data_IF_375292060429
#
_entry.id   IF_375292060429
#
_cell.length_a   1.000
_cell.length_b   1.000
_cell.length_c   1.000
_cell.angle_alpha   90.00
_cell.angle_beta   90.00
_cell.angle_gamma   90.00
#
_symmetry.space_group_name_H-M   'P 1'
#
loop_
_entity.id
_entity.type
_entity.pdbx_description
1 polymer ?
#
# COMPACT_ATOMS: atom_id res chain seq x y z
N UNK A 1 -7.72 5.78 11.89
CA UNK A 1 -8.27 5.10 10.92
C UNK A 1 -9.62 4.94 11.73
N UNK A 2 -11.22 5.08 11.39
CA UNK A 2 -12.10 4.52 12.21
C UNK A 2 -12.32 4.19 14.02
N UNK A 3 -11.23 2.81 13.55
CA UNK A 3 -10.77 2.76 15.20
C UNK A 3 -10.54 3.18 15.95
N UNK A 4 -9.82 4.13 15.33
CA UNK A 4 -9.27 5.56 16.71
C UNK A 4 -10.40 6.70 16.74
N UNK A 5 -11.48 7.13 15.90
CA UNK A 5 -11.90 8.25 15.68
C UNK A 5 -13.48 7.38 16.31
N UNK A 6 -13.63 6.29 16.38
CA UNK A 6 -15.34 5.99 16.43
C UNK A 6 -15.20 4.79 17.97
N UNK A 7 -16.16 5.14 18.92
CA UNK A 7 -16.49 4.49 19.97
C UNK A 7 -16.96 3.30 19.91
N UNK A 8 -16.91 2.48 20.51
CA UNK A 8 -17.56 1.13 20.83
C UNK A 8 -19.17 1.27 21.71
N UNK A 9 -19.20 2.46 22.18
CA UNK A 9 -20.53 2.97 23.00
C UNK A 9 -20.77 4.48 22.99
N UNK A 10 -22.08 4.79 23.40
CA UNK A 10 -22.86 5.94 22.79
C UNK A 10 -22.06 7.19 23.48
N UNK A 11 -21.98 8.18 22.78
CA UNK A 11 -21.21 8.98 23.19
C UNK A 11 -20.00 9.23 23.78
N UNK A 12 -19.46 7.75 23.20
CA UNK A 12 -17.26 7.89 22.86
C UNK A 12 -17.05 8.47 21.82
N UNK A 13 -18.11 8.88 20.70
CA UNK A 13 -16.98 8.77 19.26
C UNK A 13 -17.12 10.57 19.65
N UNK A 14 -17.33 11.27 19.70
CA UNK A 14 -16.97 12.57 19.87
C UNK A 14 -15.77 13.28 21.02
N UNK A 15 -15.40 12.19 22.21
CA UNK A 15 -14.45 12.31 23.09
C UNK A 15 -13.32 11.80 22.03
N UNK A 16 -13.60 10.61 22.15
CA UNK A 16 -12.30 10.11 21.17
C UNK A 16 -11.57 10.51 19.75
N UNK A 17 -12.55 11.24 18.64
CA UNK A 17 -12.48 12.61 18.24
C UNK A 17 -11.92 14.01 18.13
N UNK A 18 -11.89 14.14 19.22
CA UNK A 18 -11.89 15.56 19.57
C UNK A 18 -10.66 15.08 20.23
N UNK A 19 -10.08 14.32 21.42
CA UNK A 19 -9.05 13.74 21.28
C UNK A 19 -8.14 13.85 20.90
N UNK A 20 -8.03 13.24 19.11
CA UNK A 20 -7.27 13.04 18.06
C UNK A 20 -7.10 14.67 17.18
N UNK A 21 -7.82 15.27 17.63
CA UNK A 21 -7.93 16.68 16.65
C UNK A 21 -7.28 17.51 17.77
N UNK A 22 -7.75 17.69 19.24
CA UNK A 22 -6.73 18.36 20.16
C UNK A 22 -4.92 17.84 19.86
N UNK A 23 -4.25 16.21 19.94
CA UNK A 23 -3.22 15.98 19.84
C UNK A 23 -2.56 16.58 18.28
N UNK A 24 -3.79 16.89 17.22
CA UNK A 24 -2.62 17.07 16.25
C UNK A 24 -2.92 18.93 15.59
N UNK A 25 -3.67 19.34 16.61
CA UNK A 25 -3.17 20.88 16.73
C UNK A 25 -1.82 21.21 16.01
N UNK A 26 -1.95 22.28 15.55
CA UNK A 26 -0.44 22.76 15.25
C UNK A 26 0.21 21.85 13.99
N UNK A 27 -0.43 21.24 13.76
CA UNK A 27 0.22 19.99 12.44
C UNK A 27 -0.77 19.57 11.54
N UNK A 28 -1.03 17.83 11.23
CA UNK A 28 -1.96 17.53 10.46
C UNK A 28 -2.64 16.09 11.11
N UNK A 29 -3.48 15.84 10.39
CA UNK A 29 -4.22 14.67 11.22
C UNK A 29 -4.72 14.07 9.83
N UNK A 30 -3.99 12.57 9.69
CA UNK A 30 -4.06 12.31 8.63
C UNK A 30 -4.62 11.04 8.60
N UNK A 31 -6.23 10.44 8.06
CA UNK A 31 -7.21 9.73 8.16
C UNK A 31 -6.94 8.69 7.15
N UNK A 32 -6.68 7.74 7.27
CA UNK A 32 -6.63 6.56 6.16
C UNK A 32 -8.29 5.83 6.21
N UNK A 33 -8.52 5.57 4.86
CA UNK A 33 -9.62 5.10 4.69
C UNK A 33 -10.86 5.55 5.02
N UNK A 34 -10.52 6.79 5.01
CA UNK A 34 -11.79 7.83 5.50
C UNK A 34 -13.48 7.49 5.24
N UNK A 35 -13.51 6.56 4.28
CA UNK A 35 -15.02 6.01 4.16
C UNK A 35 -15.40 5.32 4.53
N UNK A 36 -14.57 4.73 5.75
CA UNK A 36 -15.26 3.90 6.63
C UNK A 36 -15.87 4.55 8.20
N UNK A 37 -15.85 5.94 7.95
CA UNK A 37 -16.40 6.88 8.79
C UNK A 37 -18.10 6.59 8.24
N UNK A 38 -18.54 6.37 6.89
CA UNK A 38 -19.73 6.36 6.05
C UNK A 38 -20.45 4.64 6.56
N UNK A 39 -20.51 4.51 6.82
CA UNK A 39 -20.93 2.45 6.89
C UNK A 39 -22.56 2.31 7.17
N UNK A 40 -23.81 2.73 6.08
CA UNK A 40 -24.90 2.68 6.75
C UNK A 40 -25.60 1.18 6.53
N UNK A 41 -24.59 0.34 6.74
CA UNK A 41 -24.94 -1.26 7.28
C UNK A 41 -25.23 -1.92 8.38
N UNK A 42 -24.36 -0.85 9.68
CA UNK A 42 -25.04 -1.41 10.91
C UNK A 42 -25.95 -0.02 11.97
N UNK A 43 -27.29 -0.45 12.31
CA UNK A 43 -27.87 0.10 13.16
C UNK A 43 -27.47 0.95 13.88
N UNK A 44 -26.19 1.03 14.54
CA UNK A 44 -25.54 2.00 14.99
C UNK A 44 -24.34 2.39 14.56
N UNK A 45 -24.75 3.67 13.69
CA UNK A 45 -23.44 3.80 12.84
C UNK A 45 -23.15 5.61 13.74
N UNK A 46 -22.21 5.51 14.55
CA UNK A 46 -21.76 6.52 15.39
C UNK A 46 -20.74 7.32 14.10
N UNK A 47 -20.10 6.41 13.14
CA UNK A 47 -19.29 7.43 12.09
C UNK A 47 -19.72 8.56 11.93
N UNK A 48 -20.67 8.90 11.69
CA UNK A 48 -21.26 10.16 11.40
C UNK A 48 -21.23 11.23 12.02
N UNK A 49 -21.41 10.69 13.85
CA UNK A 49 -20.76 11.62 15.09
C UNK A 49 -19.27 12.13 14.82
N UNK A 50 -18.68 11.02 13.89
CA UNK A 50 -17.40 11.94 14.24
C UNK A 50 -16.99 12.41 12.70
N UNK A 51 -17.37 12.18 11.72
CA UNK A 51 -17.52 13.20 10.56
C UNK A 51 -18.05 14.72 11.03
N UNK A 52 -19.36 14.97 11.85
CA UNK A 52 -19.90 16.44 12.96
C UNK A 52 -18.17 17.12 13.80
N UNK A 53 -18.09 15.80 14.18
CA UNK A 53 -16.75 16.91 15.47
C UNK A 53 -15.83 17.24 14.22
N UNK A 54 -15.22 16.64 13.07
CA UNK A 54 -14.02 16.86 12.67
C UNK A 54 -14.73 18.16 11.77
N UNK A 55 -15.84 17.78 10.89
CA UNK A 55 -16.42 19.19 10.62
C UNK A 55 -16.13 20.76 11.53
N UNK A 56 -16.60 20.66 13.09
CA UNK A 56 -16.50 21.32 13.93
C UNK A 56 -15.11 21.52 13.92
N UNK A 57 -14.72 21.13 14.05
CA UNK A 57 -12.87 21.06 14.57
C UNK A 57 -12.03 22.08 13.38
N UNK A 58 -12.58 21.65 12.53
CA UNK A 58 -12.09 22.46 11.18
C UNK A 58 -12.69 23.81 10.67
N UNK A 59 -13.82 23.68 11.59
CA UNK A 59 -14.41 25.49 11.66
C UNK A 59 -14.05 26.01 12.92
N UNK A 60 -13.46 25.57 14.04
CA UNK A 60 -13.12 25.99 15.48
C UNK A 60 -11.54 26.29 15.60
N UNK A 61 -10.97 25.35 14.42
CA UNK A 61 -9.21 25.33 14.31
C UNK A 61 -8.72 25.64 13.27
N UNK A 62 -9.31 26.78 12.30
CA UNK A 62 -8.64 27.34 10.68
C UNK A 62 -7.37 27.78 11.33
N UNK A 63 -6.33 27.35 10.56
CA UNK A 63 -5.36 27.87 10.71
C UNK A 63 -4.38 27.64 11.53
N UNK A 64 -4.48 26.12 12.59
CA UNK A 64 -4.11 25.72 13.32
C UNK A 64 -4.20 24.42 12.85
N UNK A 65 -5.61 23.11 12.26
CA UNK A 65 -4.98 22.61 11.79
C UNK A 65 -5.52 21.77 10.46
N UNK A 66 -4.64 21.16 10.04
CA UNK A 66 -4.70 20.42 8.42
C UNK A 66 -5.08 19.19 8.53
N UNK A 67 -6.32 18.95 8.13
CA UNK A 67 -7.01 16.97 8.13
C UNK A 67 -6.88 16.70 6.13
N UNK A 68 -6.26 15.46 6.47
CA UNK A 68 -5.76 14.88 5.01
C UNK A 68 -7.05 13.63 5.67
N UNK A 69 -7.88 13.12 4.49
CA UNK A 69 -8.64 12.58 3.88
C UNK A 69 -7.91 11.48 3.23
N UNK A 70 -7.60 10.25 2.65
CA UNK A 70 -6.71 9.27 2.37
C UNK A 70 -8.44 8.13 1.98
N UNK A 71 -7.73 7.42 1.19
CA UNK A 71 -8.81 5.92 0.95
C UNK A 71 -8.68 6.06 -1.13
N UNK A 72 -9.34 4.85 -1.32
CA UNK A 72 -10.11 4.66 -2.80
C UNK A 72 -10.62 6.12 -3.40
N UNK A 73 -10.74 6.19 -4.53
CA UNK A 73 -11.02 7.24 -4.97
C UNK A 73 -12.72 6.99 -5.39
N UNK A 74 -12.95 5.90 -5.66
CA UNK A 74 -14.65 5.78 -5.62
C UNK A 74 -15.07 6.06 -4.33
N UNK A 75 -14.65 5.09 -3.26
CA UNK A 75 -15.22 4.97 -1.82
C UNK A 75 -15.50 6.64 -1.35
N UNK A 76 -14.16 7.21 -2.02
CA UNK A 76 -13.81 8.59 -1.31
C UNK A 76 -15.27 9.83 -1.60
N UNK A 77 -14.92 9.40 -3.31
CA UNK A 77 -16.25 10.05 -4.28
C UNK A 77 -17.35 9.89 -3.47
N UNK A 78 -17.76 8.83 -2.96
CA UNK A 78 -19.08 8.25 -2.23
C UNK A 78 -19.34 8.83 -0.84
N UNK A 79 -18.29 9.25 0.14
CA UNK A 79 -17.98 9.94 1.20
C UNK A 79 -18.51 11.52 1.14
N UNK A 80 -17.84 12.26 0.68
CA UNK A 80 -18.12 13.56 0.07
C UNK A 80 -19.14 13.92 -0.38
N UNK A 81 -20.22 12.67 -1.33
CA UNK A 81 -21.29 12.83 -2.15
C UNK A 81 -22.35 12.60 -0.56
N UNK A 82 -22.35 11.12 -0.44
CA UNK A 82 -23.52 10.57 0.56
C UNK A 82 -22.98 10.67 2.11
N UNK A 83 -22.06 11.09 2.40
CA UNK A 83 -21.78 11.61 4.27
C UNK A 83 -22.28 12.92 4.46
N UNK A 84 -21.40 13.41 5.49
CA UNK A 84 -22.38 14.49 6.04
C UNK A 84 -22.73 15.86 5.18
N UNK A 85 -23.28 16.36 4.70
CA UNK A 85 -23.29 17.96 3.78
C UNK A 85 -21.88 18.38 3.97
N UNK A 86 -21.62 18.86 5.06
CA UNK A 86 -20.54 19.48 5.06
C UNK A 86 -19.21 19.10 4.61
N UNK A 87 -19.04 18.57 4.60
CA UNK A 87 -17.47 17.15 4.10
C UNK A 87 -17.62 18.00 2.61
N UNK A 88 -18.15 17.96 1.69
CA UNK A 88 -17.96 18.27 0.53
C UNK A 88 -17.30 19.86 0.25
N UNK A 89 -17.42 20.94 1.11
CA UNK A 89 -17.61 22.24 1.44
C UNK A 89 -15.79 22.44 2.25
N UNK A 90 -15.83 21.77 3.46
CA UNK A 90 -14.24 21.70 3.97
C UNK A 90 -13.31 21.28 3.08
N UNK A 91 -13.28 19.78 2.19
CA UNK A 91 -13.19 19.06 1.86
C UNK A 91 -13.15 19.13 0.39
N UNK A 92 -12.84 20.66 -0.36
CA UNK A 92 -12.67 20.76 -1.91
C UNK A 92 -11.85 20.58 -2.53
N UNK A 93 -10.64 20.56 -1.37
CA UNK A 93 -9.19 20.41 -2.23
C UNK A 93 -8.61 18.52 -2.74
N UNK A 94 -8.82 18.14 -3.93
CA UNK A 94 -8.87 16.78 -4.31
C UNK A 94 -7.94 16.54 -4.59
N UNK A 95 -6.63 15.63 -4.61
CA UNK A 95 -5.52 15.41 -4.88
C UNK A 95 -5.34 13.71 -5.47
N UNK A 96 -5.63 13.28 -6.92
CA UNK A 96 -6.26 12.15 -7.06
C UNK A 96 -4.63 11.65 -7.91
N UNK A 97 -4.28 10.42 -7.45
CA UNK A 97 -2.96 9.28 -7.20
C UNK A 97 -3.62 8.81 -8.12
N UNK A 98 -2.95 8.59 -9.65
CA UNK A 98 -3.08 7.40 -10.43
C UNK A 98 -2.27 6.77 -10.35
N UNK A 99 -2.85 5.18 -10.86
CA UNK A 99 -1.99 3.78 -10.94
C UNK A 99 -0.56 4.09 -11.41
N UNK A 100 0.59 3.95 -10.91
CA UNK A 100 1.93 3.74 -11.69
C UNK A 100 1.31 2.87 -12.98
N UNK A 101 2.35 3.24 -14.38
CA UNK A 101 2.28 2.61 -15.64
C UNK A 101 3.35 1.67 -15.26
N UNK A 102 3.22 0.56 -16.61
CA UNK A 102 4.27 -0.48 -16.09
C UNK A 102 5.45 -0.33 -15.82
N UNK A 103 6.34 1.03 -16.82
CA UNK A 103 7.23 1.16 -16.29
C UNK A 103 7.47 1.88 -15.31
N UNK A 104 7.24 2.56 -14.47
CA UNK A 104 7.46 3.07 -13.79
C UNK A 104 7.41 1.93 -12.15
N UNK A 105 6.41 0.74 -12.75
CA UNK A 105 6.16 -0.45 -11.81
C UNK A 105 7.97 -1.26 -11.83
N UNK A 106 8.40 -0.46 -13.17
CA UNK A 106 9.66 -1.47 -13.45
C UNK A 106 10.87 -0.42 -12.75
N UNK A 107 10.70 0.61 -12.73
CA UNK A 107 11.50 1.74 -12.01
C UNK A 107 11.66 1.27 -10.67
N UNK A 108 10.27 1.39 -10.45
CA UNK A 108 10.43 1.07 -8.31
C UNK A 108 10.94 -0.49 -8.16
N UNK A 109 10.96 -1.37 -9.27
CA UNK A 109 11.78 -3.28 -8.83
C UNK A 109 12.97 -2.50 -8.48
N UNK A 110 13.33 -2.02 -9.97
CA UNK A 110 14.90 -1.46 -10.46
C UNK A 110 15.37 -0.88 -8.77
N UNK A 111 14.76 0.26 -8.16
CA UNK A 111 15.09 1.19 -6.85
C UNK A 111 15.17 -0.28 -5.54
N UNK A 112 14.04 -1.28 -5.73
CA UNK A 112 14.36 -2.39 -4.42
C UNK A 112 15.74 -2.78 -4.74
N UNK A 113 15.72 -3.48 -6.10
CA UNK A 113 17.03 -4.57 -6.21
C UNK A 113 18.48 -3.14 -5.79
N UNK A 114 18.40 -1.90 -6.25
CA UNK A 114 19.49 -0.86 -5.90
C UNK A 114 19.87 -0.93 -4.47
N UNK A 115 18.34 -0.70 -3.77
CA UNK A 115 18.65 -0.72 -2.28
C UNK A 115 19.05 -1.37 -1.65
N UNK A 116 18.89 -3.19 -2.35
CA UNK A 116 19.33 -4.06 -1.60
C UNK A 116 20.51 -5.04 -1.95
N UNK A 117 21.46 -4.03 -3.01
CA UNK A 117 22.77 -4.30 -3.69
C UNK A 117 22.49 -5.62 -4.80
N UNK A 118 21.10 -5.84 -4.94
CA UNK A 118 20.99 -6.62 -5.96
C UNK A 118 21.08 -5.98 -7.63
N UNK A 119 21.50 -6.81 -8.63
CA UNK A 119 21.60 -6.88 -10.37
C UNK A 119 20.41 -7.50 -10.67
N UNK A 120 19.86 -7.44 -11.90
CA UNK A 120 19.38 -8.09 -12.92
C UNK A 120 19.99 -8.33 -14.23
N UNK A 121 20.09 -9.61 -14.62
CA UNK A 121 20.29 -10.30 -15.68
C UNK A 121 19.23 -9.34 -17.13
N UNK A 122 20.04 -8.87 -18.17
CA UNK A 122 19.03 -8.98 -19.17
C UNK A 122 18.11 -9.51 -19.38
N UNK A 123 18.52 -10.90 -19.30
CA UNK A 123 17.22 -11.92 -19.37
C UNK A 123 16.14 -11.79 -18.35
N UNK A 124 16.26 -11.47 -17.27
CA UNK A 124 15.60 -11.12 -16.10
C UNK A 124 14.87 -9.74 -16.25
N UNK A 125 15.66 -8.81 -16.73
CA UNK A 125 15.40 -7.30 -17.01
C UNK A 125 13.99 -7.00 -18.04
N UNK A 126 14.09 -8.75 -19.25
CA UNK A 126 13.08 -8.48 -20.02
C UNK A 126 11.88 -9.48 -19.70
N UNK A 127 12.03 -10.30 -18.78
CA UNK A 127 11.27 -11.11 -18.17
C UNK A 127 10.03 -10.42 -17.16
N UNK A 128 10.77 -9.33 -16.06
CA UNK A 128 10.53 -8.46 -15.36
C UNK A 128 9.21 -7.61 -15.98
N UNK A 129 9.72 -6.58 -16.86
CA UNK A 129 9.35 -5.96 -17.99
C UNK A 129 7.69 -6.84 -18.61
N UNK A 130 7.69 -7.32 -19.01
CA UNK A 130 6.65 -8.32 -19.61
C UNK A 130 5.64 -9.19 -18.34
N UNK A 131 6.06 -9.12 -17.07
CA UNK A 131 5.69 -9.46 -16.07
C UNK A 131 4.39 -8.11 -15.60
N UNK A 132 5.23 -7.51 -15.43
CA UNK A 132 4.67 -6.13 -14.62
C UNK A 132 3.97 -5.26 -16.09
N UNK A 133 4.02 -5.46 -17.03
CA UNK A 133 3.07 -4.99 -18.83
C UNK A 133 2.26 -5.85 -18.31
N UNK A 134 1.67 -7.20 -18.19
CA UNK A 134 0.71 -8.12 -17.95
C UNK A 134 -0.08 -7.92 -16.63
N UNK A 135 0.75 -7.52 -15.26
CA UNK A 135 -0.29 -7.31 -14.15
C UNK A 135 -0.75 -5.88 -13.96
N UNK A 136 -0.62 -5.04 -14.50
CA UNK A 136 -0.79 -3.32 -15.17
C UNK A 136 -1.99 -3.67 -16.06
N UNK A 137 -1.69 -4.57 -16.60
CA UNK A 137 -3.02 -5.14 -17.84
C UNK A 137 -4.33 -5.33 -17.09
N UNK A 138 -4.35 -6.52 -16.49
CA UNK A 138 -5.00 -7.19 -15.84
C UNK A 138 -5.27 -6.65 -14.04
N UNK A 139 -4.64 -5.61 -13.78
CA UNK A 139 -5.00 -4.80 -12.24
C UNK A 139 -6.90 -4.42 -12.62
N UNK A 140 -7.20 -4.99 -11.24
CA UNK A 140 -8.25 -4.30 -10.57
C UNK A 140 -8.24 -3.36 -10.03
N UNK A 141 -9.66 -2.64 -9.74
CA UNK A 141 -10.10 -1.15 -8.85
C UNK A 141 -8.66 -1.27 -7.50
N UNK A 142 -8.53 -2.23 -7.28
CA UNK A 142 -7.80 -2.33 -6.02
C UNK A 142 -6.07 -2.61 -5.60
N UNK A 143 -5.45 -2.02 -7.24
CA UNK A 143 -4.41 -2.82 -7.31
C UNK A 143 -3.45 -2.03 -6.51
N UNK A 144 -2.12 -2.82 -6.06
CA UNK A 144 -1.29 -2.77 -4.71
C UNK A 144 -0.27 -1.69 -4.82
N UNK A 145 -0.03 -1.46 -6.67
CA UNK A 145 1.08 -0.36 -7.04
C UNK A 145 2.39 -0.99 -6.31
N UNK A 146 2.66 -0.15 -6.07
CA UNK A 146 4.50 -0.44 -5.11
C UNK A 146 4.41 -1.39 -3.84
N UNK A 147 3.27 -1.86 -3.48
CA UNK A 147 2.71 -2.76 -2.96
C UNK A 147 3.32 -4.43 -3.83
N UNK A 148 2.34 -4.48 -4.92
CA UNK A 148 2.53 -5.58 -5.54
C UNK A 148 4.31 -5.58 -6.33
N UNK A 149 4.93 -4.49 -6.14
CA UNK A 149 6.27 -4.67 -6.84
C UNK A 149 6.73 -4.97 -5.68
N UNK A 150 7.26 -4.75 -4.48
CA UNK A 150 7.64 -5.44 -3.56
C UNK A 150 7.29 -7.21 -3.21
N UNK A 151 6.09 -7.12 -3.11
CA UNK A 151 5.59 -8.76 -3.31
C UNK A 151 6.20 -9.63 -4.31
N UNK A 152 6.26 -8.88 -5.49
CA UNK A 152 6.69 -9.33 -6.47
C UNK A 152 8.76 -9.33 -6.32
N UNK A 153 9.45 -8.66 -5.73
CA UNK A 153 10.77 -8.58 -5.75
C UNK A 153 11.29 -9.45 -4.43
N UNK A 154 10.12 -9.85 -3.22
CA UNK A 154 10.19 -10.27 -2.42
C UNK A 154 10.14 -12.54 -2.80
N UNK A 155 9.37 -12.25 -3.73
CA UNK A 155 8.79 -13.75 -4.38
C UNK A 155 10.19 -14.01 -5.47
N UNK A 156 11.25 -13.00 -5.84
CA UNK A 156 12.39 -12.90 -6.88
C UNK A 156 13.23 -13.57 -5.75
N UNK A 157 13.24 -13.24 -4.42
CA UNK A 157 14.45 -13.56 -3.16
C UNK A 157 13.91 -14.73 -3.35
N UNK A 158 12.82 -15.10 -2.96
CA UNK A 158 12.76 -16.33 -2.10
C UNK A 158 13.22 -17.53 -3.60
N UNK A 159 12.68 -16.89 -4.77
CA UNK A 159 13.20 -17.93 -5.85
C UNK A 159 14.44 -18.65 -6.26
N UNK A 160 15.51 -17.31 -5.86
CA UNK A 160 16.89 -16.87 -6.02
C UNK A 160 17.16 -17.83 -4.68
N UNK A 161 16.93 -17.73 -3.68
CA UNK A 161 17.05 -18.49 -2.73
C UNK A 161 17.69 -20.18 -3.09
N UNK A 162 16.01 -20.77 -3.07
CA UNK A 162 16.06 -22.10 -3.76
C UNK A 162 17.19 -22.30 -4.51
N UNK A 163 17.28 -21.84 -6.19
CA UNK A 163 17.87 -21.67 -7.12
C UNK A 163 19.39 -21.98 -6.19
N UNK A 164 19.63 -21.19 -5.48
CA UNK A 164 20.80 -21.04 -4.98
C UNK A 164 21.51 -22.27 -3.97
N UNK A 165 20.70 -23.11 -3.58
CA UNK A 165 20.27 -24.05 -2.80
C UNK A 165 20.42 -25.51 -3.53
N UNK A 166 19.78 -25.37 -4.43
CA UNK A 166 19.15 -26.41 -5.54
C UNK A 166 20.30 -26.82 -6.39
N UNK A 167 20.83 -25.89 -6.83
CA UNK A 167 22.45 -25.77 -7.36
C UNK A 167 23.66 -26.56 -7.10
N UNK A 168 23.35 -26.37 -5.37
CA UNK A 168 24.59 -26.91 -4.47
C UNK A 168 23.67 -28.94 -4.43
N UNK A 169 24.50 -29.70 -5.36
CA UNK A 169 24.07 -30.99 -4.97
C UNK A 169 23.11 -31.62 -3.68
N UNK A 170 21.54 -31.67 -4.08
CA UNK A 170 20.88 -32.20 -3.01
C UNK A 170 20.82 -33.71 -2.85
N UNK A 171 22.57 -34.17 -2.98
CA UNK A 171 22.94 -35.73 -3.19
C UNK A 171 23.30 -36.20 -1.94
N UNK A 172 24.09 -35.06 -0.82
CA UNK A 172 24.59 -35.85 0.28
C UNK A 172 24.16 -34.91 1.80
N UNK A 173 23.50 -35.71 2.55
CA UNK A 173 22.84 -35.12 3.63
C UNK A 173 24.04 -34.85 4.68
N UNK A 174 25.26 -35.47 3.98
CA UNK A 174 26.77 -35.17 5.60
C UNK A 174 27.91 -34.85 4.67
N UNK A 175 27.78 -33.83 3.95
CA UNK A 175 28.96 -33.48 3.14
C UNK A 175 29.40 -31.68 3.99
N UNK A 176 29.88 -31.17 4.24
CA UNK A 176 29.79 -29.75 4.36
C UNK A 176 30.10 -29.10 3.17
N UNK A 177 29.20 -28.39 2.91
CA UNK A 177 28.87 -27.30 1.25
C UNK A 177 30.23 -27.30 0.92
N UNK A 178 30.81 -27.60 -0.16
CA UNK A 178 31.76 -27.48 -0.88
C UNK A 178 31.49 -27.12 -2.36
N UNK A 179 30.28 -26.46 -2.82
CA UNK A 179 30.26 -25.67 -3.78
C UNK A 179 31.09 -24.09 -3.56
N UNK A 180 31.47 -23.92 -5.02
CA UNK A 180 31.71 -21.96 -4.72
C UNK A 180 30.29 -21.70 -5.03
N UNK A 181 30.23 -20.54 -3.91
CA UNK A 181 28.90 -19.62 -4.38
C UNK A 181 29.16 -18.69 -4.84
N UNK A 182 29.69 -17.97 -5.91
CA UNK A 182 29.91 -16.85 -6.17
C UNK A 182 29.56 -15.77 -6.04
N UNK A 183 30.28 -15.02 -5.40
CA UNK A 183 29.56 -13.92 -4.21
C UNK A 183 28.30 -12.86 -5.58
N UNK A 184 28.85 -13.15 -6.75
CA UNK A 184 28.48 -12.12 -7.69
C UNK A 184 26.37 -12.91 -7.79
N UNK A 185 26.69 -14.49 -7.92
CA UNK A 185 25.80 -15.33 -7.59
C UNK A 185 24.43 -14.75 -6.50
N UNK A 186 25.07 -14.32 -5.20
CA UNK A 186 23.85 -13.58 -4.19
C UNK A 186 23.75 -12.39 -4.76
N UNK A 187 24.16 -11.60 -5.36
CA UNK A 187 23.82 -10.45 -5.52
C UNK A 187 22.88 -10.66 -6.67
N UNK A 188 22.46 -11.27 -7.37
CA UNK A 188 21.88 -11.33 -9.21
C UNK A 188 20.60 -11.81 -9.21
N UNK A 189 19.52 -11.55 -9.79
CA UNK A 189 18.85 -12.04 -9.93
C UNK A 189 18.25 -12.82 -11.40
N UNK A 190 18.19 -13.64 -11.84
CA UNK A 190 17.80 -14.23 -13.58
C UNK A 190 17.04 -14.34 -13.79
N UNK A 191 16.36 -14.47 -14.91
CA UNK A 191 15.31 -14.79 -15.82
C UNK A 191 14.69 -15.75 -14.90
N UNK A 192 15.54 -16.65 -14.28
CA UNK A 192 14.25 -17.98 -13.42
C UNK A 192 13.95 -17.65 -12.07
N UNK A 193 14.80 -16.33 -11.56
CA UNK A 193 14.10 -15.70 -10.11
C UNK A 193 12.87 -14.94 -10.25
N UNK A 194 12.96 -14.46 -11.15
CA UNK A 194 11.16 -13.94 -11.79
C UNK A 194 9.92 -14.70 -12.30
N UNK A 195 8.96 -14.71 -11.68
CA UNK A 195 7.76 -15.11 -12.08
C UNK A 195 7.58 -14.61 -12.82
N UNK A 196 6.75 -16.34 -13.91
CA UNK A 196 5.88 -15.58 -15.32
C UNK A 196 4.69 -15.24 -15.23
N UNK A 197 4.17 -14.57 -16.35
CA UNK A 197 2.93 -13.95 -16.40
C UNK A 197 1.81 -14.53 -15.54
N UNK A 198 2.11 -15.90 -15.90
CA UNK A 198 0.45 -16.59 -14.92
C UNK A 198 0.87 -17.24 -13.79
N UNK A 199 2.17 -17.06 -13.10
CA UNK A 199 2.32 -17.47 -12.14
C UNK A 199 2.43 -16.63 -10.84
N UNK A 200 2.26 -14.97 -11.25
CA UNK A 200 2.49 -14.01 -10.42
C UNK A 200 1.29 -13.02 -10.65
N UNK A 201 0.26 -12.95 -9.22
CA UNK A 201 -0.75 -12.49 -9.45
C UNK A 201 -0.71 -11.15 -8.09
N UNK A 202 -0.94 -10.32 -8.21
CA UNK A 202 -1.14 -9.03 -7.12
C UNK A 202 -2.53 -9.84 -6.38
#
# INVERSE_FOLDING_TARGET
>A
SRSDLVGGYIGQTAIKTRALVEKALDGVLFIDEAYALHRSDSGTDYGMEAQEELLKALEDHRGRLIVILAGYAEPMAALLRDGNPGLRSRFNTIIDFPDYTAEELVAIFEQFCAGQGYRLTSGAERKLRRTLTRVYRVRGKQFGNGRTVRNLFEACLKRQAVRLTSGSEAASLFRPFTGKIDRAGLSTLSDADIPSETEFRD
#
